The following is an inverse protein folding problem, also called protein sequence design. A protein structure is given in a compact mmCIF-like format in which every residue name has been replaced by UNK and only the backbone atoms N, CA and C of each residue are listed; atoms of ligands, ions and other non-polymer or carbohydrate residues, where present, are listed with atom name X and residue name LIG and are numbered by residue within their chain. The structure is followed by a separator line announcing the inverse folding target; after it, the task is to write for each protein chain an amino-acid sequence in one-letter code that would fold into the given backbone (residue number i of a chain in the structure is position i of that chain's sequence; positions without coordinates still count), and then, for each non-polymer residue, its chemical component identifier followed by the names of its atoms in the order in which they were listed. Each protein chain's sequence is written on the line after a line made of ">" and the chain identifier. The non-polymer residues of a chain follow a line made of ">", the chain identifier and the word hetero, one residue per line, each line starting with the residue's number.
data_IF_035617986323
#
_entry.id   IF_035617986323
#
_cell.length_a   1.000
_cell.length_b   1.000
_cell.length_c   1.000
_cell.angle_alpha   90.00
_cell.angle_beta   90.00
_cell.angle_gamma   90.00
#
_symmetry.space_group_name_H-M   'P 1'
#
loop_
_entity.id
_entity.type
_entity.pdbx_description
1 polymer ?
#
# COMPACT_ATOMS: atom_id res chain seq x y z
N UNK A 1 -3.56 25.53 48.40
CA UNK A 1 -1.64 25.22 47.74
C UNK A 1 -2.64 25.14 46.21
N UNK A 2 -2.19 26.38 45.15
CA UNK A 2 -2.79 26.27 43.83
C UNK A 2 -1.44 26.16 43.14
N UNK A 3 -2.05 25.50 41.76
CA UNK A 3 -0.98 24.94 40.98
C UNK A 3 -1.32 25.56 39.95
N UNK A 4 -0.84 27.00 39.58
CA UNK A 4 -0.95 27.78 38.51
C UNK A 4 -0.29 27.04 37.74
N UNK A 5 -0.87 26.67 36.30
CA UNK A 5 0.04 26.71 35.25
C UNK A 5 -0.09 27.24 34.28
N UNK A 6 0.45 28.81 34.48
CA UNK A 6 0.63 29.79 33.83
C UNK A 6 1.56 29.38 32.22
N UNK A 7 0.89 28.86 31.37
CA UNK A 7 0.94 29.34 29.71
C UNK A 7 -0.21 28.50 29.10
N UNK A 8 -1.72 29.61 28.20
CA UNK A 8 -2.17 29.11 27.41
C UNK A 8 -1.54 28.59 26.16
N UNK A 9 -1.50 27.43 25.64
CA UNK A 9 -0.90 27.26 24.67
C UNK A 9 -1.77 27.76 23.27
N UNK A 10 -1.55 28.53 22.64
CA UNK A 10 -2.68 29.21 21.23
C UNK A 10 -4.01 28.77 21.20
N UNK A 11 -4.99 28.86 21.76
CA UNK A 11 -6.44 27.63 21.54
C UNK A 11 -6.59 27.64 20.05
N UNK A 12 -6.34 26.23 19.88
CA UNK A 12 -6.91 25.93 18.44
C UNK A 12 -8.11 26.14 17.82
N UNK A 13 -8.28 27.23 16.76
CA UNK A 13 -9.13 27.47 15.86
C UNK A 13 -9.90 26.42 15.62
N UNK A 14 -10.96 25.13 14.62
CA UNK A 14 -11.65 24.90 14.23
C UNK A 14 -12.22 25.86 12.85
N UNK A 15 -11.80 25.07 11.66
CA UNK A 15 -12.78 25.74 10.74
C UNK A 15 -13.32 24.54 9.66
N UNK A 16 -14.60 25.19 9.63
CA UNK A 16 -15.07 24.41 9.25
C UNK A 16 -16.52 23.39 9.60
N UNK A 17 -17.57 22.32 9.17
CA UNK A 17 -18.08 21.14 9.98
C UNK A 17 -16.98 19.99 10.53
N UNK A 18 -16.06 19.82 9.20
CA UNK A 18 -15.58 18.56 9.39
C UNK A 18 -14.25 18.26 10.19
N UNK A 19 -14.24 17.07 10.89
CA UNK A 19 -13.03 17.04 11.98
C UNK A 19 -12.61 15.65 11.42
N UNK A 20 -11.15 15.17 12.40
CA UNK A 20 -10.91 13.47 12.18
C UNK A 20 -11.18 13.13 11.43
N UNK A 21 -11.72 11.98 10.94
CA UNK A 21 -11.69 10.99 9.96
C UNK A 21 -12.19 11.36 8.88
N UNK A 22 -12.89 12.61 8.95
CA UNK A 22 -14.38 12.69 7.95
C UNK A 22 -13.54 13.99 7.32
N UNK A 23 -12.60 14.63 8.03
CA UNK A 23 -11.53 15.72 7.17
C UNK A 23 -10.95 15.46 6.47
N UNK A 24 -10.13 13.76 7.33
CA UNK A 24 -9.14 13.08 6.16
C UNK A 24 -9.77 12.90 5.15
N UNK A 25 -11.34 12.29 4.88
CA UNK A 25 -11.86 11.69 3.91
C UNK A 25 -12.17 13.18 2.70
N UNK A 26 -12.36 14.05 3.06
CA UNK A 26 -12.86 15.32 2.48
C UNK A 26 -11.27 15.49 1.77
N UNK A 27 -10.57 15.49 2.41
CA UNK A 27 -8.99 16.02 1.49
C UNK A 27 -8.45 14.92 0.60
N UNK A 28 -8.99 13.75 0.64
CA UNK A 28 -8.80 12.74 0.08
C UNK A 28 -9.67 12.01 -1.21
N UNK A 29 -11.03 12.79 -0.89
CA UNK A 29 -11.72 13.25 -2.14
C UNK A 29 -11.58 14.41 -2.70
N UNK A 30 -11.00 15.28 -2.29
CA UNK A 30 -10.62 16.29 -2.94
C UNK A 30 -9.47 16.01 -4.15
N UNK A 31 -8.72 15.58 -3.81
CA UNK A 31 -7.22 14.28 -4.27
C UNK A 31 -7.41 13.78 -5.25
N UNK A 32 -8.62 12.62 -4.70
CA UNK A 32 -9.21 11.89 -5.99
C UNK A 32 -9.85 12.59 -7.28
N UNK A 33 -10.55 13.28 -6.96
CA UNK A 33 -12.17 14.03 -7.86
C UNK A 33 -10.85 15.37 -8.97
N UNK A 34 -10.02 15.65 -8.15
CA UNK A 34 -9.12 16.08 -9.11
C UNK A 34 -8.03 15.77 -9.64
N UNK A 35 -7.38 14.43 -9.18
CA UNK A 35 -6.97 13.17 -10.22
C UNK A 35 -7.57 12.69 -11.44
N UNK A 36 -8.92 12.61 -10.88
CA UNK A 36 -9.55 11.90 -11.88
C UNK A 36 -9.87 12.81 -13.25
N UNK A 37 -10.13 14.21 -12.66
CA UNK A 37 -10.56 15.44 -13.69
C UNK A 37 -9.39 15.77 -14.22
N UNK A 38 -8.01 15.54 -13.60
CA UNK A 38 -6.54 15.82 -14.80
C UNK A 38 -6.80 14.62 -15.79
N UNK A 39 -6.82 13.36 -15.18
CA UNK A 39 -5.67 12.37 -15.79
C UNK A 39 -7.28 11.02 -15.44
N UNK A 40 -8.17 11.28 -16.33
CA UNK A 40 -9.50 10.23 -16.17
C UNK A 40 -8.92 8.58 -15.88
N UNK A 41 -7.70 8.14 -16.23
CA UNK A 41 -7.23 6.83 -15.76
C UNK A 41 -6.03 6.98 -15.00
N UNK A 42 -6.15 7.86 -14.26
CA UNK A 42 -4.83 8.09 -12.82
C UNK A 42 -5.47 6.79 -11.87
N UNK A 43 -4.30 6.62 -11.42
CA UNK A 43 -4.91 5.13 -10.57
C UNK A 43 -4.45 5.94 -8.86
N UNK A 44 -5.33 5.83 -8.07
CA UNK A 44 -5.00 6.56 -6.73
C UNK A 44 -5.12 5.26 -5.68
N UNK A 45 -3.77 5.13 -5.21
CA UNK A 45 -3.26 4.44 -3.91
C UNK A 45 -3.42 5.29 -3.05
N UNK A 46 -4.44 4.57 -1.74
CA UNK A 46 -4.24 4.31 -0.60
C UNK A 46 -3.77 3.46 0.55
N UNK A 47 -3.29 3.34 1.61
CA UNK A 47 -3.00 2.92 2.59
C UNK A 47 -3.79 2.71 3.81
N UNK A 48 -4.12 1.36 4.55
CA UNK A 48 -5.07 1.16 4.94
C UNK A 48 -6.13 0.55 4.33
N UNK A 49 -6.96 -0.40 4.26
CA UNK A 49 -8.06 -1.01 3.83
C UNK A 49 -9.44 -0.55 4.88
N UNK A 50 -9.99 0.66 4.77
CA UNK A 50 -10.97 1.36 5.31
C UNK A 50 -12.63 1.70 4.33
N UNK A 51 -13.36 0.59 4.49
CA UNK A 51 -14.17 0.98 3.08
C UNK A 51 -14.52 2.14 3.88
N UNK A 52 -14.42 3.02 4.52
CA UNK A 52 -15.05 4.64 4.69
C UNK A 52 -14.21 5.17 3.92
N UNK A 53 -13.38 4.79 2.91
CA UNK A 53 -12.52 5.45 2.02
C UNK A 53 -12.54 4.74 0.35
N UNK A 54 -13.41 3.61 0.43
CA UNK A 54 -13.57 3.12 -0.76
C UNK A 54 -13.59 3.96 -2.40
N UNK A 55 -14.90 4.76 -1.82
CA UNK A 55 -14.85 5.71 -3.14
C UNK A 55 -14.19 6.54 -3.31
N UNK A 56 -12.92 6.63 -2.75
CA UNK A 56 -11.97 7.83 -3.32
C UNK A 56 -10.25 7.38 -3.30
N UNK A 57 -10.37 5.63 -3.48
CA UNK A 57 -9.29 4.61 -3.73
C UNK A 57 -9.60 4.00 -4.58
N UNK A 58 -8.60 3.82 -5.79
CA UNK A 58 -8.76 2.44 -6.59
C UNK A 58 -8.19 1.13 -6.17
N UNK A 59 -7.06 1.68 -5.55
CA UNK A 59 -5.78 0.11 -5.16
C UNK A 59 -5.61 0.79 -3.82
N UNK A 60 -5.34 -0.79 -2.98
CA UNK A 60 -4.86 -0.69 -1.52
C UNK A 60 -3.34 -1.45 -2.16
N UNK A 61 -2.28 -0.64 -0.91
CA UNK A 61 -1.00 -1.04 -0.93
C UNK A 61 -1.05 -1.98 0.30
N UNK A 62 -0.63 -3.21 0.25
CA UNK A 62 -0.61 -4.32 1.53
C UNK A 62 0.35 -3.73 2.72
N UNK A 63 1.08 -2.23 2.23
CA UNK A 63 2.23 -1.74 3.11
C UNK A 63 3.49 -2.58 3.67
N UNK A 64 4.49 -1.51 3.66
CA UNK A 64 5.95 -2.26 3.98
C UNK A 64 5.46 -3.42 4.88
N UNK A 65 6.62 -4.37 4.78
CA UNK A 65 7.13 -5.75 4.83
C UNK A 65 7.67 -5.55 6.16
N UNK A 66 7.07 -6.13 7.49
CA UNK A 66 7.89 -5.70 8.23
C UNK A 66 8.95 -7.57 8.56
N UNK A 67 10.29 -7.02 8.17
CA UNK A 67 11.58 -7.80 8.38
C UNK A 67 11.95 -8.73 9.61
N UNK A 68 11.09 -8.41 10.79
CA UNK A 68 11.43 -9.27 11.89
C UNK A 68 10.08 -10.10 11.73
N UNK A 69 9.22 -10.79 10.68
CA UNK A 69 8.69 -11.33 10.59
C UNK A 69 8.32 -12.35 9.84
N UNK A 70 7.70 -13.55 9.39
CA UNK A 70 7.51 -13.97 8.19
C UNK A 70 7.11 -13.03 7.12
N UNK A 71 7.44 -13.03 6.22
CA UNK A 71 7.18 -12.20 4.77
C UNK A 71 5.66 -12.76 4.24
N UNK A 72 5.78 -13.98 3.78
CA UNK A 72 4.75 -14.70 3.11
C UNK A 72 3.12 -14.67 3.98
N UNK A 73 3.36 -15.20 5.09
CA UNK A 73 2.62 -14.82 6.32
C UNK A 73 1.51 -13.88 6.93
N UNK A 74 2.33 -13.13 6.34
CA UNK A 74 2.10 -11.51 6.77
C UNK A 74 1.38 -11.21 5.53
N UNK A 75 1.98 -11.25 4.34
CA UNK A 75 1.63 -10.37 3.24
C UNK A 75 0.48 -11.17 2.75
N UNK A 76 0.17 -12.00 3.24
CA UNK A 76 -0.99 -12.93 2.58
C UNK A 76 -2.17 -12.69 3.65
N UNK A 77 -1.85 -12.66 4.84
CA UNK A 77 -2.72 -12.34 6.11
C UNK A 77 -3.04 -10.58 5.62
N UNK A 78 -2.71 -10.08 5.37
CA UNK A 78 -2.87 -8.52 4.87
C UNK A 78 -3.77 -8.23 3.44
N UNK A 79 -3.58 -9.50 2.61
CA UNK A 79 -4.19 -9.31 0.94
C UNK A 79 -5.92 -10.07 1.52
N UNK A 80 -5.66 -10.97 2.72
CA UNK A 80 -7.45 -11.19 3.48
C UNK A 80 -7.87 -10.09 3.92
N UNK A 81 -7.15 -9.57 4.67
CA UNK A 81 -8.22 -8.52 5.12
C UNK A 81 -8.08 -7.15 4.51
N UNK A 82 -7.29 -6.95 3.11
CA UNK A 82 -7.86 -5.80 2.35
C UNK A 82 -9.00 -6.46 1.14
N UNK A 83 -8.66 -7.53 0.83
CA UNK A 83 -10.18 -8.16 0.48
C UNK A 83 -11.79 -8.29 1.17
N UNK A 84 -11.58 -8.81 2.59
CA UNK A 84 -12.41 -8.44 3.06
C UNK A 84 -13.21 -7.08 3.69
N UNK A 85 -12.06 -5.97 3.53
CA UNK A 85 -12.93 -5.11 3.90
C UNK A 85 -13.58 -4.12 3.00
N UNK A 86 -12.57 -4.05 1.71
CA UNK A 86 -12.48 -3.69 0.44
C UNK A 86 -13.03 -4.25 -0.94
N UNK A 87 -13.55 -5.32 -1.25
CA UNK A 87 -13.81 -6.30 -2.18
C UNK A 87 -13.72 -5.77 -3.47
N UNK A 88 -13.89 -4.79 -4.30
CA UNK A 88 -13.94 -4.18 -5.28
C UNK A 88 -12.52 -3.60 -5.46
N UNK A 89 -11.65 -3.37 -4.25
CA UNK A 89 -10.44 -2.68 -5.05
C UNK A 89 -9.34 -3.49 -4.97
N UNK A 90 -8.41 -2.77 -6.23
CA UNK A 90 -7.70 -3.36 -6.73
C UNK A 90 -6.14 -3.19 -5.20
N UNK A 91 -5.15 -4.57 -5.54
CA UNK A 91 -4.53 -4.73 -4.76
C UNK A 91 -2.76 -4.73 -4.88
N UNK A 92 -2.25 -3.74 -4.53
CA UNK A 92 -0.50 -3.56 -4.47
C UNK A 92 0.02 -3.99 -3.71
N UNK A 93 0.79 -4.95 -4.16
CA UNK A 93 0.59 -6.01 -3.31
C UNK A 93 2.29 -5.88 -2.19
N UNK A 94 3.00 -4.37 -2.35
CA UNK A 94 4.43 -3.98 -2.49
C UNK A 94 5.43 -4.75 -2.50
N UNK A 95 6.40 -4.27 -1.90
CA UNK A 95 7.75 -4.95 -2.12
C UNK A 95 8.76 -4.69 -1.28
N UNK A 96 8.72 -4.05 -0.44
CA UNK A 96 9.75 -3.17 0.23
C UNK A 96 9.47 -3.46 1.88
N UNK A 97 10.09 -3.05 2.82
CA UNK A 97 11.71 -3.78 2.56
C UNK A 97 11.83 -5.34 2.49
N UNK A 98 13.05 -5.39 2.17
CA UNK A 98 12.90 -7.32 1.95
C UNK A 98 14.30 -7.51 3.18
N UNK A 99 14.31 -8.75 3.83
CA UNK A 99 15.41 -8.98 4.86
C UNK A 99 16.56 -9.73 4.17
N UNK A 100 16.19 -10.60 3.07
CA UNK A 100 17.44 -11.15 2.23
C UNK A 100 16.73 -11.10 0.97
N UNK A 101 17.69 -11.77 -0.46
CA UNK A 101 17.15 -12.14 -1.86
C UNK A 101 16.58 -13.50 -1.55
N UNK A 102 16.74 -14.31 -0.70
CA UNK A 102 16.09 -15.47 -0.68
C UNK A 102 14.55 -15.34 -0.15
N UNK A 103 13.96 -14.22 0.73
CA UNK A 103 13.02 -13.95 0.87
C UNK A 103 12.11 -12.60 -0.16
N UNK A 104 12.87 -12.07 -0.87
CA UNK A 104 12.48 -11.35 -2.16
C UNK A 104 12.17 -12.53 -3.36
N UNK A 105 13.14 -13.23 -3.33
CA UNK A 105 12.31 -14.46 -4.47
C UNK A 105 11.54 -15.18 -4.13
N UNK A 106 11.19 -15.84 -2.66
CA UNK A 106 10.17 -16.15 -2.30
C UNK A 106 8.64 -15.52 -2.53
N UNK A 107 8.88 -14.22 -2.18
CA UNK A 107 7.78 -13.09 -2.12
C UNK A 107 7.02 -12.88 -3.86
N UNK A 108 8.27 -12.60 -4.45
CA UNK A 108 8.12 -12.65 -5.88
C UNK A 108 7.17 -13.63 -6.35
N UNK A 109 7.15 -14.28 -6.24
CA UNK A 109 7.00 -15.94 -6.58
C UNK A 109 5.26 -15.90 -6.45
N UNK A 110 5.19 -15.08 -4.88
CA UNK A 110 3.50 -14.94 -4.24
C UNK A 110 3.00 -13.84 -4.88
N UNK A 111 3.36 -12.77 -5.06
CA UNK A 111 2.67 -11.56 -5.44
C UNK A 111 1.46 -11.76 -6.39
N UNK A 112 2.02 -12.39 -7.81
CA UNK A 112 0.44 -12.58 -9.01
C UNK A 112 -0.78 -13.17 -8.05
N UNK A 113 -0.55 -14.09 -6.77
CA UNK A 113 -1.21 -14.55 -6.20
C UNK A 113 -2.33 -13.87 -5.24
N UNK A 114 -1.40 -13.06 -4.92
CA UNK A 114 -2.02 -11.83 -3.99
C UNK A 114 -2.42 -10.92 -4.28
N UNK A 115 -2.06 -9.65 -5.60
CA UNK A 115 -2.97 -9.05 -5.76
C UNK A 115 -1.68 -8.50 -7.46
N UNK A 116 -1.59 -7.49 -7.67
CA UNK A 116 -0.89 -6.59 -8.62
C UNK A 116 0.66 -6.38 -7.98
N UNK A 117 1.48 -7.54 -9.02
CA UNK A 117 3.13 -7.56 -8.50
C UNK A 117 3.22 -5.78 -8.46
N UNK A 118 3.98 -5.85 -7.43
CA UNK A 118 5.33 -4.51 -7.31
C UNK A 118 6.46 -4.76 -7.46
N UNK A 119 7.68 -3.71 -7.46
CA UNK A 119 9.26 -4.09 -8.13
C UNK A 119 9.84 -2.18 -7.62
N UNK A 120 10.85 -2.94 -6.92
CA UNK A 120 11.21 -1.93 -5.83
C UNK A 120 12.68 -2.38 -6.03
N UNK A 121 12.91 -3.08 -6.29
CA UNK A 121 14.79 -3.34 -6.76
C UNK A 121 15.08 -3.74 -7.72
N UNK A 122 16.27 -2.74 -8.56
CA UNK A 122 16.34 -2.69 -10.01
C UNK A 122 17.43 -3.64 -10.01
N UNK A 123 19.08 -3.34 -8.94
CA UNK A 123 20.25 -3.99 -8.68
C UNK A 123 20.65 -5.14 -7.71
N UNK A 124 20.21 -3.83 -5.99
CA UNK A 124 20.28 -4.68 -4.72
C UNK A 124 18.72 -4.61 -4.19
N UNK A 125 19.00 -5.74 -3.33
CA UNK A 125 17.72 -5.68 -2.63
C UNK A 125 18.71 -4.96 -0.86
N UNK A 126 17.61 -4.83 0.10
CA UNK A 126 17.76 -3.59 1.25
C UNK A 126 18.76 -4.77 1.81
N UNK A 127 19.43 -5.97 1.65
CA UNK A 127 20.38 -6.71 2.81
C UNK A 127 21.66 -6.64 1.54
N UNK A 128 21.68 -5.73 1.04
CA UNK A 128 23.28 -5.62 -0.43
C UNK A 128 23.37 -6.59 -0.81
N UNK A 129 22.08 -7.92 -1.06
CA UNK A 129 22.48 -8.66 -1.88
C UNK A 129 21.98 -8.21 -3.43
N UNK A 130 23.28 -8.78 -4.73
CA UNK A 130 23.08 -8.04 -5.85
C UNK A 130 22.05 -9.05 -6.75
N UNK A 131 21.04 -8.83 -7.04
CA UNK A 131 20.20 -9.49 -8.35
C UNK A 131 20.80 -9.95 -9.47
N UNK A 132 20.61 -10.97 -9.63
CA UNK A 132 21.39 -12.43 -10.98
C UNK A 132 20.61 -12.11 -12.14
N UNK A 133 20.71 -12.50 -12.92
CA UNK A 133 20.18 -13.17 -14.39
C UNK A 133 18.79 -13.79 -14.44
N UNK A 134 18.75 -14.71 -13.75
CA UNK A 134 17.74 -15.26 -13.03
C UNK A 134 16.81 -14.74 -12.17
N UNK A 135 16.90 -13.86 -11.65
CA UNK A 135 15.81 -13.32 -10.41
C UNK A 135 15.13 -11.76 -11.82
N UNK A 136 15.76 -11.34 -12.97
CA UNK A 136 15.54 -10.95 -13.23
C UNK A 136 14.31 -11.57 -14.37
N UNK A 137 14.22 -12.73 -14.40
CA UNK A 137 13.38 -14.08 -15.10
C UNK A 137 12.78 -14.15 -14.12
N UNK A 138 12.55 -14.39 -12.98
CA UNK A 138 11.85 -14.44 -12.01
C UNK A 138 10.50 -13.43 -11.92
N UNK A 139 11.01 -11.93 -12.42
CA UNK A 139 10.12 -10.75 -12.36
C UNK A 139 9.42 -10.59 -13.18
N UNK A 140 10.10 -11.54 -14.72
CA UNK A 140 9.14 -11.66 -15.83
C UNK A 140 8.22 -12.66 -16.02
N UNK A 141 8.68 -13.62 -15.63
CA UNK A 141 7.83 -14.66 -15.06
C UNK A 141 6.70 -14.24 -13.98
N UNK A 142 6.91 -13.57 -13.29
CA UNK A 142 5.78 -13.52 -12.12
C UNK A 142 4.74 -12.43 -12.56
N UNK A 143 5.15 -11.07 -13.44
CA UNK A 143 4.31 -10.48 -14.21
C UNK A 143 3.44 -10.77 -15.16
N UNK A 144 3.99 -11.89 -16.01
CA UNK A 144 3.27 -12.79 -17.16
C UNK A 144 1.89 -13.51 -16.54
N UNK A 145 2.85 -14.23 -15.52
CA UNK A 145 1.58 -14.94 -14.56
C UNK A 145 0.60 -14.23 -14.23
N UNK A 146 0.65 -12.69 -13.18
CA UNK A 146 -0.49 -11.96 -13.16
C UNK A 146 -1.32 -11.36 -14.46
N UNK A 147 -0.61 -11.40 -15.32
CA UNK A 147 -1.25 -10.72 -17.07
C UNK A 147 -2.19 -11.98 -17.33
N UNK A 148 -1.61 -13.07 -17.37
CA UNK A 148 -2.57 -14.29 -17.97
C UNK A 148 -3.67 -14.76 -17.44
N UNK A 149 -3.46 -14.48 -15.53
CA UNK A 149 -4.61 -14.60 -14.53
C UNK A 149 -5.79 -13.38 -14.85
N UNK A 150 -5.41 -12.41 -15.21
CA UNK A 150 -6.19 -11.54 -15.66
C UNK A 150 -6.86 -11.33 -16.64
N UNK A 151 -7.56 -12.42 -17.09
CA UNK A 151 -8.60 -12.30 -18.40
C UNK A 151 -9.58 -11.40 -17.83
N UNK A 152 -9.89 -10.70 -18.73
CA UNK A 152 -10.96 -9.81 -19.02
C UNK A 152 -12.35 -9.76 -18.74
#
# INVERSE_FOLDING_TARGET
>A
MVVEVHHPLPLLRRHGPEWGVGLLHKLLWILYDEAKRCKPDALVMTHTPNPYFAGVTDMIRLNDVNTGADVLAQMVHRAKVARAACPHLLIDTDNWPMPSLGAWREYTRLQPELGIPSLYFATHVDSGEALTPEDYALVRAAWDRHRKGTKA
#
